data_IF_224545384904
#
_entry.id   IF_224545384904
#
_cell.length_a   1.000
_cell.length_b   1.000
_cell.length_c   1.000
_cell.angle_alpha   90.00
_cell.angle_beta   90.00
_cell.angle_gamma   90.00
#
_symmetry.space_group_name_H-M   'P 1'
#
loop_
_entity.id
_entity.type
_entity.pdbx_description
1 polymer ?
#
# COMPACT_ATOMS: atom_id res chain seq x y z
N UNK A 1 12.84 -12.32 -25.49
CA UNK A 1 14.06 -12.37 -25.64
C UNK A 1 14.38 -13.79 -26.63
N UNK A 2 15.44 -13.58 -27.37
CA UNK A 2 15.44 -14.96 -27.67
C UNK A 2 16.74 -15.50 -26.79
N UNK A 3 16.72 -17.09 -26.91
CA UNK A 3 17.71 -18.06 -26.19
C UNK A 3 18.32 -18.89 -26.98
N UNK A 4 19.27 -18.54 -28.00
CA UNK A 4 20.41 -19.03 -28.81
C UNK A 4 20.94 -20.30 -27.83
N UNK A 5 21.50 -21.04 -28.73
CA UNK A 5 22.62 -22.07 -27.77
C UNK A 5 24.06 -21.43 -28.07
N UNK A 6 24.15 -21.21 -26.77
CA UNK A 6 26.02 -20.75 -26.76
C UNK A 6 26.81 -21.71 -26.94
N UNK A 7 28.08 -21.63 -27.15
CA UNK A 7 29.28 -22.74 -27.02
C UNK A 7 29.93 -21.70 -25.85
N UNK A 8 29.44 -22.18 -24.44
CA UNK A 8 30.15 -21.41 -23.34
C UNK A 8 31.23 -21.86 -22.98
N UNK A 9 32.16 -22.51 -23.12
CA UNK A 9 33.29 -22.90 -23.37
C UNK A 9 34.24 -21.63 -24.11
N UNK A 10 34.14 -21.52 -24.99
CA UNK A 10 34.15 -20.52 -25.98
C UNK A 10 34.73 -18.91 -25.54
N UNK A 11 33.48 -18.59 -24.40
CA UNK A 11 32.58 -17.21 -24.00
C UNK A 11 33.54 -16.86 -22.94
N UNK A 12 33.55 -14.94 -22.62
CA UNK A 12 34.15 -14.57 -21.92
C UNK A 12 33.40 -14.02 -20.92
N UNK A 13 33.82 -13.26 -19.67
CA UNK A 13 32.20 -12.07 -18.54
C UNK A 13 32.10 -11.23 -19.53
N UNK A 14 32.58 -10.49 -20.78
CA UNK A 14 32.28 -9.57 -21.40
C UNK A 14 31.21 -9.98 -22.71
N UNK A 15 31.20 -11.62 -23.36
CA UNK A 15 30.29 -12.02 -24.19
C UNK A 15 29.25 -12.34 -22.93
N UNK A 16 28.96 -12.70 -21.88
CA UNK A 16 28.17 -12.98 -20.72
C UNK A 16 27.26 -11.93 -20.88
N UNK A 17 28.26 -10.67 -20.46
CA UNK A 17 27.48 -9.52 -20.58
C UNK A 17 26.84 -8.77 -21.36
N UNK A 18 27.23 -8.88 -23.18
CA UNK A 18 26.30 -8.17 -24.26
C UNK A 18 25.71 -9.37 -24.62
N UNK A 19 26.09 -10.41 -24.37
CA UNK A 19 24.70 -11.67 -25.03
C UNK A 19 24.07 -12.19 -24.33
N UNK A 20 23.84 -12.09 -22.71
CA UNK A 20 22.88 -12.44 -22.10
C UNK A 20 22.31 -11.53 -21.29
N UNK A 21 23.26 -10.72 -20.45
CA UNK A 21 22.87 -9.70 -19.12
C UNK A 21 21.83 -8.92 -20.06
N UNK A 22 22.93 -8.13 -20.92
CA UNK A 22 22.38 -6.97 -21.73
C UNK A 22 20.81 -7.29 -22.55
N UNK A 23 20.75 -7.79 -22.99
CA UNK A 23 19.08 -8.51 -23.45
C UNK A 23 17.98 -9.11 -22.33
N UNK A 24 18.40 -9.28 -21.04
CA UNK A 24 17.82 -9.82 -20.34
C UNK A 24 17.30 -8.03 -20.04
N UNK A 25 18.13 -7.40 -19.38
CA UNK A 25 17.87 -5.76 -19.08
C UNK A 25 16.70 -5.57 -19.77
N UNK A 26 17.47 -4.92 -21.27
CA UNK A 26 16.37 -4.65 -22.06
C UNK A 26 15.13 -5.15 -22.15
N UNK A 27 14.98 -6.19 -22.07
CA UNK A 27 13.59 -7.51 -21.78
C UNK A 27 13.04 -6.96 -20.67
N UNK A 28 13.55 -6.75 -19.54
CA UNK A 28 13.13 -6.53 -18.46
C UNK A 28 12.44 -4.99 -18.36
N UNK A 29 12.88 -4.20 -18.97
CA UNK A 29 12.06 -2.85 -19.39
C UNK A 29 13.47 -2.12 -19.00
N UNK A 30 14.67 -1.96 -18.72
CA UNK A 30 15.77 -1.64 -18.37
C UNK A 30 16.66 -0.59 -19.64
N UNK A 31 16.79 1.14 -19.77
CA UNK A 31 18.00 1.33 -20.74
C UNK A 31 18.25 2.41 -20.26
N UNK A 32 19.51 2.32 -20.82
CA UNK A 32 20.12 3.34 -20.19
C UNK A 32 19.84 4.88 -20.90
N UNK A 33 19.76 6.33 -20.04
CA UNK A 33 19.15 7.71 -19.97
C UNK A 33 17.84 7.69 -19.62
N UNK A 34 17.01 6.28 -19.35
CA UNK A 34 15.42 6.28 -19.67
C UNK A 34 15.15 6.42 -18.20
N UNK A 35 13.42 6.61 -17.96
CA UNK A 35 13.21 6.26 -16.42
C UNK A 35 13.32 5.60 -15.55
N UNK A 36 13.82 4.03 -16.76
CA UNK A 36 14.41 2.44 -15.48
C UNK A 36 15.64 2.53 -16.49
N UNK A 37 16.43 3.41 -15.91
CA UNK A 37 18.37 3.54 -16.00
C UNK A 37 18.65 2.42 -15.77
N UNK A 38 19.87 2.01 -16.61
CA UNK A 38 20.65 1.18 -16.65
C UNK A 38 22.44 1.89 -16.62
N UNK A 39 23.05 2.02 -15.60
CA UNK A 39 24.36 2.32 -15.04
C UNK A 39 25.16 1.10 -15.32
N UNK A 40 26.44 1.14 -16.02
CA UNK A 40 27.19 0.07 -16.45
C UNK A 40 28.28 0.74 -15.62
N UNK A 41 28.83 -0.41 -14.97
CA UNK A 41 30.43 -0.38 -14.80
C UNK A 41 30.92 1.15 -14.01
N UNK A 42 30.04 1.32 -12.97
CA UNK A 42 30.28 2.68 -12.05
C UNK A 42 31.37 2.19 -10.95
N UNK A 43 32.64 2.91 -11.01
CA UNK A 43 33.78 2.98 -10.15
C UNK A 43 32.64 3.57 -8.94
N UNK A 44 32.88 2.65 -7.50
CA UNK A 44 31.98 3.11 -6.39
C UNK A 44 33.78 3.47 -5.52
N UNK A 45 33.91 4.87 -4.70
CA UNK A 45 34.74 4.53 -3.77
C UNK A 45 34.12 4.96 -2.51
N UNK A 46 34.28 3.86 -1.60
CA UNK A 46 34.46 3.74 -0.37
C UNK A 46 35.04 5.28 0.58
N UNK A 47 33.69 6.03 1.18
CA UNK A 47 34.74 6.97 1.56
C UNK A 47 35.45 5.91 3.23
N UNK A 48 36.10 6.54 3.91
CA UNK A 48 37.27 5.86 4.66
C UNK A 48 36.30 5.87 6.01
N UNK A 49 35.27 5.08 6.35
CA UNK A 49 34.31 5.22 7.42
C UNK A 49 34.76 3.81 8.18
N UNK A 50 35.84 3.74 9.00
CA UNK A 50 36.38 2.67 9.64
C UNK A 50 35.39 2.42 10.66
N UNK A 51 34.79 1.10 10.66
CA UNK A 51 34.40 0.01 11.96
C UNK A 51 35.97 0.55 13.10
N UNK A 52 36.34 0.80 13.62
CA UNK A 52 37.35 0.88 14.64
C UNK A 52 38.85 1.91 14.26
N UNK A 53 39.71 1.97 15.18
CA UNK A 53 40.68 2.49 15.49
C UNK A 53 41.38 2.22 13.58
N UNK A 54 41.59 3.66 12.98
CA UNK A 54 42.44 3.25 11.59
C UNK A 54 43.77 2.82 11.77
N UNK A 55 44.11 1.84 10.66
CA UNK A 55 45.40 1.79 10.37
C UNK A 55 45.82 2.33 9.27
N UNK A 56 47.12 2.69 9.12
CA UNK A 56 47.66 3.45 7.50
C UNK A 56 47.84 2.37 6.43
N UNK A 57 47.27 1.28 6.66
CA UNK A 57 47.04 -0.25 6.13
C UNK A 57 45.64 -0.82 5.74
N UNK A 58 44.72 0.09 5.98
CA UNK A 58 43.60 -0.23 5.73
C UNK A 58 43.53 -0.52 4.12
N UNK A 59 43.27 -1.56 3.85
CA UNK A 59 43.25 -1.69 1.94
C UNK A 59 42.28 -0.85 1.28
N UNK A 60 42.67 0.01 0.55
CA UNK A 60 41.43 0.71 -0.56
C UNK A 60 40.80 -0.04 -1.57
N UNK A 61 39.25 -0.32 -0.99
CA UNK A 61 37.98 -1.01 -1.13
C UNK A 61 37.96 -0.06 -2.45
N UNK A 62 38.34 -0.63 -3.71
CA UNK A 62 37.79 -0.11 -5.33
C UNK A 62 37.00 -1.67 -5.71
N UNK A 63 35.33 -1.10 -5.97
CA UNK A 63 34.48 -1.58 -6.16
C UNK A 63 34.07 -1.55 -7.74
N UNK A 64 33.46 -1.54 -8.74
CA UNK A 64 32.81 -1.97 -10.10
C UNK A 64 32.00 -2.86 -9.84
N UNK A 65 30.57 -2.08 -9.87
CA UNK A 65 29.47 -3.24 -10.76
C UNK A 65 29.12 -3.05 -11.82
N UNK A 66 28.86 -3.99 -12.45
CA UNK A 66 28.89 -4.67 -13.57
C UNK A 66 27.47 -3.68 -14.26
N UNK A 67 26.31 -3.60 -13.73
CA UNK A 67 25.09 -3.55 -13.90
C UNK A 67 24.50 -2.55 -12.58
N UNK A 68 23.97 -1.30 -12.39
CA UNK A 68 23.33 -0.66 -11.60
C UNK A 68 21.91 -0.33 -12.30
N UNK A 69 20.72 -1.43 -11.93
CA UNK A 69 19.59 -0.73 -12.66
C UNK A 69 18.79 0.05 -11.41
N UNK A 70 18.39 1.31 -12.18
CA UNK A 70 17.39 2.33 -11.23
C UNK A 70 16.29 2.21 -11.65
N UNK A 71 15.25 1.99 -10.73
CA UNK A 71 14.08 2.29 -10.95
C UNK A 71 13.47 3.37 -10.80
N UNK A 72 13.17 4.54 -11.77
CA UNK A 72 12.47 5.64 -11.51
C UNK A 72 12.84 7.09 -10.73
N UNK A 73 14.82 6.66 -10.75
CA UNK A 73 15.50 7.27 -9.56
C UNK A 73 15.71 7.15 -8.15
N UNK A 74 14.94 5.93 -7.88
CA UNK A 74 14.29 5.91 -6.36
C UNK A 74 15.12 4.14 -5.78
N UNK A 75 14.92 3.56 -6.45
CA UNK A 75 15.75 2.21 -6.24
C UNK A 75 16.60 1.62 -7.30
N UNK A 76 17.35 0.84 -6.52
CA UNK A 76 18.67 0.50 -7.13
C UNK A 76 18.24 -1.36 -6.85
N UNK A 77 19.15 -1.89 -7.82
CA UNK A 77 19.04 -3.48 -7.95
C UNK A 77 20.64 -3.66 -8.69
N UNK A 78 21.22 -4.18 -8.38
CA UNK A 78 22.91 -4.94 -9.07
C UNK A 78 22.95 -6.32 -9.76
N UNK A 79 23.32 -6.10 -11.02
CA UNK A 79 23.84 -7.37 -11.79
C UNK A 79 25.72 -7.59 -11.58
N UNK A 80 26.05 -8.27 -10.88
CA UNK A 80 27.44 -8.76 -10.99
C UNK A 80 27.37 -9.79 -12.44
N UNK A 81 28.67 -9.80 -13.39
CA UNK A 81 28.46 -10.84 -14.39
C UNK A 81 29.94 -11.55 -14.00
N UNK A 82 29.97 -12.87 -14.26
CA UNK A 82 31.49 -13.60 -14.53
C UNK A 82 31.70 -14.32 -15.58
N UNK A 83 32.78 -14.78 -16.32
CA UNK A 83 33.36 -15.84 -16.89
C UNK A 83 32.39 -17.25 -16.77
N UNK A 84 31.82 -17.85 -17.73
CA UNK A 84 31.37 -18.73 -17.47
C UNK A 84 31.98 -20.16 -17.07
N UNK A 85 33.47 -20.08 -17.11
CA UNK A 85 34.61 -21.15 -16.11
C UNK A 85 34.38 -20.49 -14.21
N UNK A 86 34.37 -19.56 -14.39
CA UNK A 86 34.31 -19.19 -12.98
C UNK A 86 33.11 -19.39 -12.27
N UNK A 87 32.96 -20.20 -10.97
CA UNK A 87 31.87 -20.31 -10.01
C UNK A 87 31.20 -19.23 -9.38
N UNK A 88 30.36 -19.05 -9.28
CA UNK A 88 29.15 -18.08 -8.27
C UNK A 88 29.35 -18.87 -7.03
N UNK A 89 30.63 -18.84 -6.11
CA UNK A 89 30.87 -19.15 -4.79
C UNK A 89 30.54 -18.08 -3.69
N UNK A 90 31.03 -18.38 -2.72
CA UNK A 90 30.32 -17.30 -1.59
C UNK A 90 31.47 -16.15 -1.43
N UNK A 91 32.65 -16.47 -2.02
CA UNK A 91 33.21 -15.13 -2.75
C UNK A 91 32.97 -13.92 -3.55
N UNK A 92 32.01 -14.74 -4.63
CA UNK A 92 31.48 -13.98 -5.53
C UNK A 92 30.18 -13.33 -5.16
N UNK A 93 29.48 -14.15 -4.15
CA UNK A 93 28.47 -13.33 -3.39
C UNK A 93 28.89 -12.32 -2.54
N UNK A 94 29.68 -12.80 -1.11
CA UNK A 94 30.09 -11.17 -0.74
C UNK A 94 30.40 -10.18 -1.23
N UNK A 95 31.11 -10.30 -2.46
CA UNK A 95 31.45 -9.28 -3.44
C UNK A 95 30.59 -8.67 -3.67
N UNK A 96 29.47 -9.30 -4.59
CA UNK A 96 28.32 -8.62 -4.76
C UNK A 96 27.15 -7.69 -3.89
N UNK A 97 27.24 -8.56 -2.46
CA UNK A 97 26.40 -8.25 -1.53
C UNK A 97 27.32 -6.82 -0.83
N UNK A 98 28.71 -6.44 -1.12
CA UNK A 98 29.66 -5.72 -0.82
C UNK A 98 29.06 -4.53 -1.75
N UNK A 99 29.21 -4.24 -2.95
CA UNK A 99 28.62 -3.93 -3.94
C UNK A 99 27.05 -3.38 -3.73
N UNK A 100 26.39 -4.10 -3.42
CA UNK A 100 24.89 -3.75 -3.21
C UNK A 100 24.51 -3.09 -2.05
N UNK A 101 25.59 -3.06 -0.97
CA UNK A 101 25.66 -2.19 0.15
C UNK A 101 25.81 -1.03 -0.01
N UNK A 102 26.96 -0.64 -0.74
CA UNK A 102 27.26 0.34 -1.41
C UNK A 102 26.24 1.77 -0.72
N UNK A 103 27.01 2.50 -0.09
CA UNK A 103 26.02 4.67 0.19
C UNK A 103 25.67 4.76 -0.84
N UNK A 104 26.36 4.36 -2.11
CA UNK A 104 25.90 5.31 -3.66
C UNK A 104 24.89 4.42 -4.11
N UNK A 105 24.87 3.27 -4.05
CA UNK A 105 23.92 1.95 -4.66
C UNK A 105 23.00 1.96 -3.86
N UNK A 106 22.92 1.33 -2.74
CA UNK A 106 21.80 0.83 -2.09
C UNK A 106 20.74 -0.20 -2.74
N UNK A 107 21.72 -1.05 -3.17
CA UNK A 107 20.47 -1.81 -3.58
C UNK A 107 19.85 -3.05 -2.90
N UNK A 108 18.50 -2.86 -3.59
CA UNK A 108 17.21 -3.98 -2.66
C UNK A 108 17.73 -5.34 -3.17
N UNK A 109 17.85 -5.54 -4.47
CA UNK A 109 18.11 -6.82 -4.72
C UNK A 109 20.03 -6.65 -5.49
N UNK A 110 20.69 -8.21 -5.13
CA UNK A 110 22.25 -8.17 -6.07
C UNK A 110 21.44 -9.65 -6.80
N UNK A 111 22.43 -9.48 -7.82
CA UNK A 111 21.78 -10.91 -9.14
C UNK A 111 23.62 -10.76 -9.14
N UNK A 112 23.65 -12.34 -9.85
CA UNK A 112 24.78 -13.20 -10.19
C UNK A 112 24.54 -14.25 -10.78
N UNK A 113 25.47 -13.79 -11.98
CA UNK A 113 25.28 -14.42 -13.49
C UNK A 113 27.24 -15.15 -14.08
N UNK A 114 27.18 -15.98 -14.33
CA UNK A 114 28.31 -16.65 -15.08
C UNK A 114 27.92 -16.72 -16.54
N UNK A 115 26.48 -16.40 -16.70
CA UNK A 115 25.94 -17.23 -17.82
C UNK A 115 25.46 -18.80 -18.13
N UNK A 116 25.66 -19.01 -16.98
CA UNK A 116 24.98 -20.87 -17.60
C UNK A 116 23.88 -20.25 -15.76
N UNK A 117 24.61 -20.25 -14.84
CA UNK A 117 24.11 -19.81 -13.70
C UNK A 117 23.18 -18.56 -13.61
N UNK A 118 22.10 -18.01 -13.13
CA UNK A 118 21.19 -17.13 -12.70
C UNK A 118 20.93 -17.05 -11.08
N UNK A 119 21.08 -16.22 -10.57
CA UNK A 119 20.73 -16.14 -9.07
C UNK A 119 20.61 -14.52 -8.36
N UNK A 120 19.47 -14.77 -7.70
CA UNK A 120 18.68 -13.18 -7.28
C UNK A 120 18.90 -13.24 -5.22
N UNK A 121 19.29 -12.11 -5.04
CA UNK A 121 19.34 -12.13 -3.41
C UNK A 121 18.93 -10.99 -2.79
N UNK A 122 18.52 -10.70 -1.95
CA UNK A 122 17.95 -9.99 -1.34
C UNK A 122 19.31 -9.33 -0.16
N UNK A 123 19.64 -8.37 -0.43
CA UNK A 123 20.66 -7.35 0.08
C UNK A 123 20.65 -7.35 1.74
N UNK A 124 19.73 -7.08 2.20
CA UNK A 124 19.13 -6.53 3.64
C UNK A 124 19.52 -8.44 4.45
N UNK A 125 19.27 -9.53 4.09
CA UNK A 125 19.90 -10.68 4.81
C UNK A 125 21.12 -10.85 4.62
N UNK A 126 21.86 -11.93 5.25
CA UNK A 126 23.12 -12.09 5.51
C UNK A 126 23.70 -12.65 4.44
N UNK A 127 25.03 -12.38 4.55
CA UNK A 127 25.75 -12.58 2.70
C UNK A 127 25.95 -14.36 2.46
N UNK A 128 25.57 -14.83 3.55
CA UNK A 128 25.72 -16.75 3.40
C UNK A 128 24.24 -16.87 3.41
N UNK A 129 23.47 -16.24 3.14
CA UNK A 129 22.00 -17.14 2.65
C UNK A 129 21.77 -17.24 1.28
N UNK A 130 20.75 -18.34 1.07
CA UNK A 130 20.89 -18.93 0.02
C UNK A 130 19.90 -17.34 -0.67
N UNK A 131 20.46 -18.02 -2.64
CA UNK A 131 19.78 -16.98 -3.31
C UNK A 131 18.18 -17.59 -3.33
N UNK A 132 17.48 -16.53 -2.89
CA UNK A 132 16.01 -16.43 -2.76
C UNK A 132 15.14 -17.18 -3.94
N UNK A 133 15.93 -16.82 -5.41
CA UNK A 133 15.89 -17.35 -6.59
C UNK A 133 16.54 -17.87 -7.39
N UNK A 134 16.92 -19.01 -8.07
CA UNK A 134 18.16 -19.13 -9.03
C UNK A 134 17.38 -20.22 -10.32
N UNK A 135 18.14 -19.72 -11.57
CA UNK A 135 17.95 -20.80 -12.64
C UNK A 135 19.26 -20.80 -13.51
N UNK A 136 19.66 -21.87 -13.97
CA UNK A 136 20.41 -22.35 -15.14
C UNK A 136 20.10 -21.07 -16.42
N UNK A 137 20.50 -21.59 -17.43
CA UNK A 137 20.45 -20.81 -18.66
C UNK A 137 19.74 -21.55 -19.58
N UNK A 138 19.71 -22.94 -19.36
CA UNK A 138 18.65 -23.47 -19.94
C UNK A 138 17.11 -23.73 -19.57
N UNK A 139 16.76 -23.30 -18.57
CA UNK A 139 15.90 -23.49 -17.83
C UNK A 139 15.31 -21.34 -17.81
N UNK A 140 16.28 -20.73 -18.43
CA UNK A 140 15.66 -19.27 -18.18
C UNK A 140 14.57 -18.54 -18.93
N UNK A 141 14.08 -19.90 -19.95
CA UNK A 141 13.05 -18.94 -21.22
C UNK A 141 11.80 -19.37 -20.20
N UNK A 142 11.71 -20.54 -19.73
CA UNK A 142 10.97 -20.96 -18.45
C UNK A 142 10.71 -19.89 -17.25
N UNK A 143 11.74 -19.91 -16.95
CA UNK A 143 11.73 -18.63 -15.81
C UNK A 143 11.62 -17.30 -16.09
N UNK A 144 11.78 -16.72 -17.29
CA UNK A 144 11.02 -15.57 -17.60
C UNK A 144 10.24 -14.87 -16.88
N UNK A 145 9.31 -15.51 -16.84
CA UNK A 145 7.67 -14.88 -16.16
C UNK A 145 8.23 -14.76 -14.29
N UNK A 146 8.85 -15.20 -14.05
CA UNK A 146 9.51 -15.29 -12.44
C UNK A 146 10.40 -13.93 -12.43
N UNK A 147 11.30 -13.92 -13.58
CA UNK A 147 12.20 -13.19 -13.15
C UNK A 147 11.76 -11.71 -13.73
N UNK A 148 10.80 -11.24 -14.44
CA UNK A 148 9.81 -10.59 -14.78
C UNK A 148 9.17 -9.88 -13.04
N UNK A 149 8.34 -10.90 -12.57
CA UNK A 149 8.10 -10.21 -11.54
C UNK A 149 8.63 -9.82 -10.43
N UNK A 150 10.00 -10.47 -10.41
CA UNK A 150 10.79 -9.67 -9.49
C UNK A 150 11.49 -8.20 -9.40
N UNK A 151 12.31 -8.92 -11.10
CA UNK A 151 13.25 -7.66 -11.38
C UNK A 151 12.51 -6.41 -12.17
N UNK A 152 11.16 -6.56 -12.90
CA UNK A 152 10.89 -5.66 -13.74
C UNK A 152 10.77 -4.11 -12.68
N UNK A 153 10.86 -3.07 -13.44
CA UNK A 153 9.80 -2.15 -12.95
C UNK A 153 9.32 -1.91 -11.63
N UNK A 154 7.85 -2.51 -12.46
CA UNK A 154 6.41 -2.91 -11.10
C UNK A 154 7.01 -3.55 -10.60
N UNK A 155 7.42 -4.99 -10.67
CA UNK A 155 8.01 -5.59 -9.59
C UNK A 155 8.85 -5.12 -8.62
N UNK A 156 9.33 -4.51 -8.79
CA UNK A 156 10.48 -3.67 -7.58
C UNK A 156 9.75 -2.70 -6.69
N UNK A 157 9.09 -1.66 -7.61
CA UNK A 157 8.09 -0.38 -6.81
C UNK A 157 7.30 -1.32 -6.23
N UNK A 158 6.44 -2.49 -6.60
CA UNK A 158 5.02 -2.98 -5.82
C UNK A 158 5.97 -3.36 -4.29
N UNK A 159 7.08 -4.58 -4.45
CA UNK A 159 7.98 -5.11 -3.67
C UNK A 159 8.67 -3.91 -2.54
N UNK A 160 9.34 -3.07 -2.71
CA UNK A 160 9.79 -1.85 -1.90
C UNK A 160 8.98 -0.89 -2.65
N UNK A 161 8.24 -0.54 -1.88
CA UNK A 161 7.30 0.64 -2.19
C UNK A 161 7.96 1.90 -0.96
N UNK A 162 8.03 2.92 -1.69
CA UNK A 162 8.64 4.46 -1.10
C UNK A 162 8.05 4.86 0.54
N UNK A 163 9.02 5.00 0.85
CA UNK A 163 8.37 4.70 2.37
C UNK A 163 8.68 6.45 2.68
N UNK A 164 7.58 6.93 2.45
CA UNK A 164 7.05 8.05 2.73
C UNK A 164 7.15 8.03 4.48
N UNK A 165 8.61 8.67 5.34
CA UNK A 165 8.49 8.76 6.92
C UNK A 165 7.43 10.33 7.00
N UNK A 166 6.34 9.49 7.93
CA UNK A 166 5.09 10.47 8.49
C UNK A 166 5.68 11.34 9.19
N UNK A 167 6.06 12.76 9.46
CA UNK A 167 6.76 13.51 9.97
C UNK A 167 5.44 14.53 11.23
N UNK A 168 4.15 13.97 10.27
CA UNK A 168 2.83 14.78 10.92
C UNK A 168 2.69 14.38 12.68
N UNK A 169 2.30 15.11 13.43
CA UNK A 169 1.94 15.09 14.79
C UNK A 169 0.86 13.13 14.88
N UNK A 170 1.17 12.35 15.48
CA UNK A 170 -0.05 11.29 15.13
C UNK A 170 -1.15 11.72 16.22
N UNK A 171 -2.29 11.09 15.53
CA UNK A 171 -4.08 11.46 16.06
C UNK A 171 -4.10 10.74 17.02
N UNK A 172 -3.43 9.44 17.62
CA UNK A 172 -3.44 9.23 18.75
C UNK A 172 -1.94 8.12 19.30
N UNK A 173 -2.35 7.32 20.76
CA UNK A 173 -1.18 6.75 20.67
C UNK A 173 -1.11 5.31 19.59
N UNK A 174 -0.03 5.73 19.56
CA UNK A 174 -0.01 4.12 18.33
C UNK A 174 -0.03 4.48 16.76
N UNK A 175 -0.81 5.64 16.23
CA UNK A 175 -1.38 5.80 15.18
C UNK A 175 -0.58 6.80 14.61
N UNK A 176 -0.19 6.89 13.38
CA UNK A 176 0.28 7.67 12.57
C UNK A 176 -0.40 9.17 12.73
N UNK A 177 -0.49 10.70 11.74
CA UNK A 177 -0.93 11.79 11.76
C UNK A 177 -2.22 11.69 10.68
N UNK A 178 -2.21 10.42 9.65
CA UNK A 178 -3.49 10.02 9.07
C UNK A 178 -2.96 8.52 9.77
N UNK A 179 -4.46 8.01 9.65
CA UNK A 179 -4.68 6.83 9.69
C UNK A 179 -5.88 5.89 8.34
N UNK A 180 -5.98 5.19 7.88
CA UNK A 180 -6.52 4.20 6.87
C UNK A 180 -7.40 3.52 7.78
N UNK A 181 -8.64 3.73 7.66
CA UNK A 181 -9.61 2.38 8.25
C UNK A 181 -9.41 1.27 7.55
N UNK A 182 -9.36 0.35 7.85
CA UNK A 182 -8.99 -0.73 6.80
C UNK A 182 -9.89 -1.76 6.62
N UNK A 183 -10.53 -1.98 8.10
CA UNK A 183 -12.21 -2.24 7.78
C UNK A 183 -13.35 -2.18 9.60
N UNK A 184 -14.57 -2.11 9.58
CA UNK A 184 -15.72 -1.68 10.22
C UNK A 184 -16.63 -2.20 9.99
N UNK A 185 -17.40 -2.28 11.25
CA UNK A 185 -19.49 -2.22 11.15
C UNK A 185 -20.07 -1.47 11.78
N UNK A 186 -20.65 -1.17 11.18
CA UNK A 186 -21.99 -0.02 12.13
C UNK A 186 -23.21 -1.36 12.40
N UNK A 187 -23.55 -1.02 13.14
CA UNK A 187 -24.93 -2.19 13.75
C UNK A 187 -26.15 -1.58 14.65
N UNK A 188 -27.26 -1.21 13.32
CA UNK A 188 -28.27 -0.75 14.17
C UNK A 188 -28.63 -1.02 14.98
N UNK A 189 -29.53 -0.36 16.41
CA UNK A 189 -30.27 -1.25 17.17
C UNK A 189 -31.79 -0.85 17.73
N UNK A 190 -32.01 0.61 17.16
CA UNK A 190 -33.36 1.16 17.62
C UNK A 190 -33.59 2.64 16.33
N UNK A 191 -34.92 2.48 15.76
CA UNK A 191 -35.45 3.64 15.82
C UNK A 191 -36.60 4.02 16.31
N UNK A 192 -37.15 5.12 15.64
CA UNK A 192 -38.09 5.95 16.12
C UNK A 192 -39.78 5.09 15.62
N UNK A 193 -39.36 4.60 14.49
CA UNK A 193 -40.69 4.33 13.44
C UNK A 193 -41.00 2.67 13.81
N UNK A 194 -40.00 2.52 15.33
CA UNK A 194 -40.38 0.68 14.84
C UNK A 194 -39.87 -0.63 14.04
N UNK A 195 -38.93 0.31 12.71
CA UNK A 195 -38.58 -0.85 11.80
C UNK A 195 -38.36 -1.74 12.03
N UNK A 196 -38.67 -2.99 11.89
CA UNK A 196 -38.09 -4.32 12.13
C UNK A 196 -37.10 -4.81 11.88
N UNK A 197 -36.51 -4.50 10.44
CA UNK A 197 -36.03 -4.81 9.32
C UNK A 197 -34.44 -3.65 9.69
N UNK A 198 -34.92 -2.97 10.02
CA UNK A 198 -33.40 -1.97 10.57
C UNK A 198 -32.96 -3.08 11.51
N UNK A 199 -33.46 -3.17 12.98
CA UNK A 199 -32.64 -3.79 14.32
C UNK A 199 -31.95 -5.07 13.84
N UNK A 200 -30.57 -4.81 14.34
CA UNK A 200 -29.68 -5.76 13.83
C UNK A 200 -28.99 -5.80 12.89
N UNK A 201 -29.27 -4.99 11.81
CA UNK A 201 -28.45 -4.78 11.01
C UNK A 201 -27.35 -3.77 10.84
N UNK A 202 -26.61 -5.07 10.10
CA UNK A 202 -25.04 -4.77 10.16
C UNK A 202 -24.45 -4.00 8.71
N UNK A 203 -24.00 -2.91 8.79
CA UNK A 203 -23.25 -1.84 7.66
C UNK A 203 -21.81 -2.73 7.90
N UNK A 204 -21.04 -2.77 6.58
CA UNK A 204 -20.11 -3.07 6.61
C UNK A 204 -19.09 -1.62 6.40
N UNK A 205 -18.09 -1.27 7.15
CA UNK A 205 -17.49 0.27 6.24
C UNK A 205 -16.68 -0.44 5.59
N UNK A 206 -16.07 -0.65 4.54
CA UNK A 206 -15.86 -0.98 3.40
C UNK A 206 -14.42 -0.04 2.88
N UNK A 207 -14.36 1.39 3.06
CA UNK A 207 -13.24 2.54 3.08
C UNK A 207 -12.88 3.57 4.33
N UNK A 208 -12.63 4.17 4.45
CA UNK A 208 -12.37 5.24 5.41
C UNK A 208 -11.02 5.88 5.83
N UNK A 209 -10.76 6.80 6.31
CA UNK A 209 -9.56 7.47 7.00
C UNK A 209 -10.08 8.57 8.43
N UNK A 210 -9.14 8.74 8.78
CA UNK A 210 -9.15 9.79 10.13
C UNK A 210 -7.90 10.77 9.75
N UNK A 211 -7.87 11.83 9.80
CA UNK A 211 -6.66 12.96 9.46
C UNK A 211 -7.24 14.10 10.29
N UNK A 212 -6.21 14.74 10.49
CA UNK A 212 -6.74 16.30 10.99
C UNK A 212 -7.20 17.32 9.47
N UNK A 213 -8.33 17.74 9.59
CA UNK A 213 -7.86 19.00 8.54
C UNK A 213 -7.13 20.53 8.80
N UNK A 214 -7.59 20.87 7.95
CA UNK A 214 -6.87 22.65 7.93
C UNK A 214 -6.70 23.31 9.07
N UNK A 215 -7.44 22.56 9.96
CA UNK A 215 -7.78 23.32 11.77
C UNK A 215 -7.36 22.72 12.36
N UNK A 216 -6.52 21.63 11.86
CA UNK A 216 -5.81 20.85 13.47
C UNK A 216 -7.10 19.54 13.85
N UNK A 217 -8.46 20.65 12.94
CA UNK A 217 -8.82 19.34 14.31
C UNK A 217 -9.47 17.78 13.50
N UNK A 218 -9.71 16.75 13.82
CA UNK A 218 -10.04 15.86 13.18
C UNK A 218 -11.58 15.54 12.42
N UNK A 219 -11.03 15.30 11.44
CA UNK A 219 -12.04 14.61 10.01
C UNK A 219 -12.17 13.01 9.65
N UNK A 220 -12.77 12.47 10.04
CA UNK A 220 -13.34 11.00 9.74
C UNK A 220 -14.41 11.09 8.06
N UNK A 221 -13.58 10.36 7.61
CA UNK A 221 -14.42 10.00 6.10
C UNK A 221 -14.43 8.36 6.22
N UNK A 222 -15.84 8.24 5.62
CA UNK A 222 -16.08 6.57 5.97
C UNK A 222 -17.21 6.41 4.52
N UNK A 223 -16.49 5.30 3.53
CA UNK A 223 -17.72 4.46 2.97
C UNK A 223 -18.20 3.43 3.24
N UNK A 224 -19.60 3.02 3.24
CA UNK A 224 -20.58 1.79 3.69
C UNK A 224 -20.68 0.96 3.08
N UNK A 225 -21.24 -0.30 3.20
CA UNK A 225 -22.20 -0.94 2.30
C UNK A 225 -23.01 -2.31 3.12
N UNK A 226 -24.21 -2.14 2.68
CA UNK A 226 -25.15 -3.00 3.31
C UNK A 226 -25.46 -4.00 2.26
N UNK A 227 -25.83 -5.66 3.30
CA UNK A 227 -26.30 -6.64 2.61
C UNK A 227 -27.50 -6.98 1.03
N UNK A 228 -28.15 -6.00 1.76
CA UNK A 228 -29.48 -5.59 0.72
C UNK A 228 -29.31 -4.71 -0.02
N UNK A 229 -29.28 -4.78 -1.42
CA UNK A 229 -29.27 -4.29 -2.67
C UNK A 229 -29.66 -2.70 -2.83
N UNK A 230 -31.54 -3.11 -2.39
CA UNK A 230 -32.06 -2.34 -2.43
C UNK A 230 -32.12 -1.17 -1.31
N UNK A 231 -31.37 -1.58 -0.60
CA UNK A 231 -31.39 -0.35 1.14
C UNK A 231 -30.18 0.13 0.53
N UNK A 232 -29.00 -0.73 -0.04
CA UNK A 232 -27.42 0.30 -0.82
C UNK A 232 -28.28 1.40 -1.42
N UNK A 233 -28.97 1.19 -2.43
CA UNK A 233 -29.32 2.08 -3.56
C UNK A 233 -30.22 3.13 -2.41
N UNK A 234 -30.95 2.98 -1.81
CA UNK A 234 -32.10 3.72 -0.48
C UNK A 234 -30.87 4.57 0.16
N UNK A 235 -29.84 3.85 0.59
CA UNK A 235 -28.43 4.60 1.08
C UNK A 235 -27.52 5.66 0.51
N UNK A 236 -27.26 5.46 -0.59
CA UNK A 236 -26.79 6.40 -1.79
C UNK A 236 -27.57 7.22 -2.05
N UNK A 237 -28.89 7.45 -2.64
CA UNK A 237 -29.97 8.72 -2.73
C UNK A 237 -29.72 8.99 -1.58
N UNK A 238 -29.64 8.92 -0.15
CA UNK A 238 -29.54 9.45 1.00
C UNK A 238 -28.07 9.65 1.10
N UNK A 239 -27.41 9.44 0.71
CA UNK A 239 -25.82 10.35 0.63
C UNK A 239 -25.21 9.58 2.28
N UNK A 240 -25.93 8.59 2.62
CA UNK A 240 -25.61 7.73 3.82
C UNK A 240 -24.70 6.69 3.96
N UNK A 241 -24.29 6.65 2.11
CA UNK A 241 -23.23 5.72 1.70
C UNK A 241 -22.04 6.08 2.08
N UNK A 242 -21.93 7.11 2.31
CA UNK A 242 -20.16 7.61 2.16
C UNK A 242 -20.62 9.33 3.43
N UNK A 243 -19.80 9.14 4.50
CA UNK A 243 -19.97 10.12 5.51
C UNK A 243 -18.49 10.75 5.63
N UNK A 244 -18.61 12.23 5.95
CA UNK A 244 -17.56 12.68 6.74
C UNK A 244 -18.23 13.64 8.10
N UNK A 245 -17.57 13.01 9.08
CA UNK A 245 -17.63 12.97 10.16
C UNK A 245 -16.14 14.56 10.68
N UNK A 246 -17.00 15.56 12.12
CA UNK A 246 -15.78 16.47 12.20
C UNK A 246 -16.04 16.27 13.43
N UNK A 247 -14.68 16.49 14.07
CA UNK A 247 -14.51 16.65 15.45
C UNK A 247 -14.24 17.39 16.32
N UNK A 248 -14.13 18.03 16.92
CA UNK A 248 -13.23 19.26 17.85
C UNK A 248 -12.27 19.47 18.22
N UNK A 249 -11.86 17.69 18.19
CA UNK A 249 -10.62 17.03 19.10
C UNK A 249 -9.74 17.00 18.19
N UNK A 250 -8.06 17.17 18.15
CA UNK A 250 -6.90 16.84 17.25
C UNK A 250 -6.68 15.78 17.60
N UNK A 251 -6.86 14.48 18.32
CA UNK A 251 -6.54 13.31 18.66
C UNK A 251 -7.67 12.55 19.12
N UNK A 252 -7.79 11.03 18.90
CA UNK A 252 -8.63 10.58 19.28
C UNK A 252 -8.41 9.95 20.74
N UNK A 253 -9.03 10.61 21.10
CA UNK A 253 -9.44 9.82 22.93
C UNK A 253 -9.10 8.20 23.05
N UNK A 254 -8.42 7.83 23.98
CA UNK A 254 -8.52 6.51 24.80
C UNK A 254 -9.08 6.32 25.90
N UNK A 255 -9.91 7.50 26.78
CA UNK A 255 -10.55 7.61 27.39
C UNK A 255 -12.08 7.42 27.30
N UNK A 256 -12.81 6.47 27.62
CA UNK A 256 -14.43 6.11 27.34
C UNK A 256 -15.25 6.96 28.07
N UNK A 257 -14.92 7.51 29.28
CA UNK A 257 -15.39 8.81 29.48
C UNK A 257 -15.27 10.02 29.44
N UNK A 258 -14.15 10.34 28.58
CA UNK A 258 -13.82 11.16 27.54
C UNK A 258 -13.86 10.84 25.85
N UNK A 259 -14.82 10.33 25.33
CA UNK A 259 -14.77 10.00 24.38
C UNK A 259 -14.87 11.01 23.05
N UNK A 260 -13.94 11.24 21.92
CA UNK A 260 -13.99 11.31 20.69
C UNK A 260 -15.46 11.79 20.28
N UNK A 261 -15.86 13.20 19.89
CA UNK A 261 -17.52 13.30 19.33
C UNK A 261 -17.30 13.84 18.14
N UNK A 262 -17.82 12.59 17.54
CA UNK A 262 -17.75 13.13 16.02
C UNK A 262 -19.10 12.92 15.27
N UNK A 263 -19.32 14.19 14.70
CA UNK A 263 -20.56 14.79 14.01
C UNK A 263 -20.77 14.98 12.44
N UNK A 264 -22.02 14.88 11.71
CA UNK A 264 -22.47 15.37 10.19
C UNK A 264 -23.31 15.78 10.60
N UNK A 265 -23.50 16.60 9.14
CA UNK A 265 -24.95 17.23 9.15
C UNK A 265 -24.33 17.39 7.07
N UNK A 266 -25.65 16.29 6.65
CA UNK A 266 -25.49 16.59 5.28
C UNK A 266 -27.13 16.74 4.80
N UNK A 267 -27.43 16.66 3.38
CA UNK A 267 -28.71 17.52 3.11
C UNK A 267 -29.02 17.06 1.58
N UNK A 268 -30.01 16.32 1.67
CA UNK A 268 -29.89 15.27 0.16
C UNK A 268 -31.27 15.87 -0.19
N UNK A 269 -31.62 16.23 -1.88
CA UNK A 269 -33.54 16.18 -2.59
C UNK A 269 -33.39 14.85 -2.82
N UNK A 270 -34.67 14.25 -2.80
CA UNK A 270 -34.62 12.51 -3.42
C UNK A 270 -36.05 13.59 -4.57
N UNK A 271 -35.50 13.74 -5.46
CA UNK A 271 -36.52 14.52 -6.78
C UNK A 271 -37.88 13.25 -7.22
N UNK A 272 -38.91 13.98 -7.46
CA UNK A 272 -40.48 13.48 -7.71
C UNK A 272 -40.40 12.64 -8.57
N UNK A 273 -41.11 11.23 -8.36
CA UNK A 273 -40.87 10.08 -9.22
C UNK A 273 -39.67 9.23 -9.38
N UNK A 274 -38.82 9.66 -8.41
CA UNK A 274 -37.61 8.47 -8.19
C UNK A 274 -37.95 7.26 -7.21
N UNK A 275 -37.33 5.98 -7.67
CA UNK A 275 -37.93 4.66 -7.08
C UNK A 275 -37.02 4.82 -5.93
N UNK A 276 -37.33 4.68 -4.94
CA UNK A 276 -36.72 4.10 -4.24
C UNK A 276 -37.60 3.14 -2.71
N UNK A 277 -36.67 2.27 -2.03
CA UNK A 277 -37.56 1.19 -1.03
C UNK A 277 -38.05 1.85 -0.47
N UNK A 278 -39.20 1.41 -0.06
CA UNK A 278 -40.23 1.43 1.47
C UNK A 278 -39.88 0.88 2.64
N UNK A 279 -39.61 1.61 3.44
CA UNK A 279 -39.31 0.86 4.42
C UNK A 279 -40.30 -0.10 5.37
N UNK A 280 -41.00 0.24 5.31
CA UNK A 280 -42.59 -0.52 5.53
C UNK A 280 -42.89 -1.18 4.91
N UNK A 281 -43.22 -1.11 3.73
CA UNK A 281 -43.62 -2.13 3.17
C UNK A 281 -42.79 -2.96 1.91
N UNK A 282 -41.19 -2.83 2.45
CA UNK A 282 -39.81 -3.32 1.52
C UNK A 282 -40.34 -3.64 0.09
N UNK A 283 -40.99 -2.80 -0.54
CA UNK A 283 -41.24 -2.92 -1.24
C UNK A 283 -41.01 -1.57 -2.51
N UNK A 284 -40.17 -1.30 -3.82
CA UNK A 284 -39.74 -0.16 -4.42
C UNK A 284 -40.91 0.72 -4.71
N UNK A 285 -40.89 1.80 -4.49
CA UNK A 285 -42.36 2.75 -4.97
C UNK A 285 -41.45 4.00 -4.80
N UNK A 286 -42.65 4.96 -5.82
CA UNK A 286 -42.14 6.46 -6.88
C UNK A 286 -42.19 7.36 -5.22
N UNK A 287 -41.15 8.47 -5.02
CA UNK A 287 -41.42 9.42 -4.36
C UNK A 287 -42.51 10.34 -4.94
N UNK A 288 -43.89 10.80 -4.51
CA UNK A 288 -44.70 11.23 -4.78
C UNK A 288 -43.99 12.86 -4.94
N UNK A 289 -43.79 13.23 -4.09
CA UNK A 289 -43.21 14.84 -4.66
C UNK A 289 -41.72 14.83 -4.57
N UNK A 290 -40.75 15.91 -4.41
CA UNK A 290 -39.34 16.00 -4.01
C UNK A 290 -39.41 16.21 -2.73
N UNK A 291 -38.49 15.40 -2.50
CA UNK A 291 -38.18 15.26 -0.79
C UNK A 291 -36.77 15.58 -0.29
N UNK A 292 -36.31 17.10 0.71
CA UNK A 292 -35.81 17.21 1.11
C UNK A 292 -35.20 16.89 2.51
N UNK A 293 -34.41 16.14 2.51
CA UNK A 293 -34.02 15.25 3.92
C UNK A 293 -32.61 15.94 4.26
N UNK A 294 -32.80 16.37 5.60
CA UNK A 294 -31.29 16.41 6.45
C UNK A 294 -31.03 15.36 7.43
N UNK A 295 -29.65 15.03 6.95
CA UNK A 295 -29.27 14.05 8.18
C UNK A 295 -28.51 14.58 8.80
N UNK A 296 -28.20 14.75 10.63
CA UNK A 296 -27.56 14.77 11.46
C UNK A 296 -27.29 13.39 11.87
N UNK A 297 -25.54 13.39 12.21
CA UNK A 297 -25.17 12.11 12.72
C UNK A 297 -23.88 12.18 13.91
N UNK A 298 -24.04 12.06 15.12
CA UNK A 298 -23.38 12.01 15.94
C UNK A 298 -22.78 10.84 16.43
N UNK A 299 -21.92 10.63 16.50
CA UNK A 299 -21.06 9.33 16.66
C UNK A 299 -19.83 10.13 17.97
N UNK A 300 -19.89 8.94 18.86
CA UNK A 300 -18.94 9.00 20.24
C UNK A 300 -18.11 7.74 20.50
N UNK A 301 -17.03 7.66 20.44
CA UNK A 301 -16.09 6.58 20.65
C UNK A 301 -14.73 7.06 21.13
N UNK A 302 -13.74 5.72 21.77
CA UNK A 302 -12.85 5.97 22.14
C UNK A 302 -11.96 4.39 21.22
N UNK A 303 -10.69 4.53 21.36
CA UNK A 303 -9.52 4.09 21.06
C UNK A 303 -9.03 2.74 21.71
N UNK A 304 -9.23 1.67 21.91
CA UNK A 304 -8.35 0.66 22.51
C UNK A 304 -7.38 -0.29 21.39
N UNK A 305 -6.38 0.11 21.82
CA UNK A 305 -5.35 -0.37 20.41
C UNK A 305 -5.32 0.19 19.08
N UNK A 306 -5.34 -0.73 18.47
CA UNK A 306 -5.79 0.11 16.39
C UNK A 306 -7.53 0.04 16.96
N UNK A 307 -7.96 -0.11 17.54
CA UNK A 307 -9.84 -0.37 17.65
C UNK A 307 -10.68 0.71 17.81
N UNK A 308 -11.33 1.66 17.28
CA UNK A 308 -11.96 2.67 17.37
C UNK A 308 -13.10 2.45 17.57
N UNK A 309 -13.79 2.60 18.82
CA UNK A 309 -15.45 1.67 19.00
C UNK A 309 -16.41 2.89 19.39
N UNK A 310 -17.55 2.60 19.74
CA UNK A 310 -18.93 3.15 20.56
C UNK A 310 -20.16 3.18 19.86
N UNK A 311 -20.19 4.61 19.92
CA UNK A 311 -21.97 4.41 19.68
C UNK A 311 -22.32 5.56 18.91
N UNK A 312 -23.41 5.74 18.05
CA UNK A 312 -23.82 6.35 17.09
C UNK A 312 -25.51 6.84 17.30
N UNK A 313 -25.64 8.22 17.17
CA UNK A 313 -27.19 8.62 16.92
C UNK A 313 -27.54 9.66 15.55
N UNK A 314 -28.51 9.02 15.00
CA UNK A 314 -28.42 9.70 13.42
C UNK A 314 -30.33 10.08 13.97
N UNK A 315 -30.30 11.65 13.01
CA UNK A 315 -31.78 11.81 13.25
C UNK A 315 -32.12 12.44 11.30
N UNK A 316 -32.90 11.68 11.10
CA UNK A 316 -33.36 12.13 9.50
C UNK A 316 -34.34 12.88 9.76
N UNK A 317 -34.71 14.14 8.90
CA UNK A 317 -35.50 15.28 8.88
C UNK A 317 -36.36 14.99 7.73
N UNK A 318 -37.72 15.13 7.44
CA UNK A 318 -38.28 14.76 5.96
C UNK A 318 -38.66 16.10 6.13
N UNK A 319 -38.28 17.14 5.34
CA UNK A 319 -39.10 18.58 5.48
C UNK A 319 -40.18 18.84 4.97
N UNK A 320 -40.89 17.75 3.81
CA UNK A 320 -41.94 18.54 3.23
C UNK A 320 -43.64 16.96 4.18
N UNK A 321 -42.90 16.57 4.75
CA UNK A 321 -43.95 15.81 5.50
C UNK A 321 -43.69 15.84 7.24
N UNK A 322 -43.14 16.74 7.32
CA UNK A 322 -42.46 16.82 8.86
C UNK A 322 -42.30 15.61 9.79
N UNK A 323 -41.67 14.82 8.89
CA UNK A 323 -41.19 13.49 9.32
C UNK A 323 -39.85 13.17 10.26
N UNK A 324 -39.39 12.83 11.47
CA UNK A 324 -38.34 12.88 12.25
C UNK A 324 -37.72 11.23 12.17
N UNK A 325 -37.04 10.93 11.71
CA UNK A 325 -36.69 9.30 12.13
C UNK A 325 -35.02 9.55 12.80
N UNK A 326 -35.23 9.14 14.29
CA UNK A 326 -33.70 9.06 15.09
C UNK A 326 -33.94 7.26 14.75
N UNK A 327 -32.33 7.42 15.05
CA UNK A 327 -31.87 6.12 14.95
C UNK A 327 -30.68 5.63 15.32
N UNK A 328 -30.21 4.80 16.26
CA UNK A 328 -29.70 4.70 17.03
C UNK A 328 -28.50 3.08 16.94
N UNK A 329 -27.39 3.17 17.21
CA UNK A 329 -26.88 1.90 17.29
C UNK A 329 -25.34 2.17 17.76
N UNK A 330 -24.33 1.11 17.44
CA UNK A 330 -23.11 0.94 17.80
C UNK A 330 -21.66 0.65 16.46
N UNK A 331 -20.79 1.18 16.55
CA UNK A 331 -20.00 1.00 15.12
C UNK A 331 -18.28 0.53 16.09
N UNK A 332 -17.76 -0.24 15.51
CA UNK A 332 -16.87 -0.89 15.60
C UNK A 332 -15.57 -0.51 14.39
N UNK A 333 -14.57 0.11 14.28
CA UNK A 333 -13.68 0.52 13.12
C UNK A 333 -12.19 -0.35 13.24
N UNK A 334 -11.53 -0.34 12.76
CA UNK A 334 -10.24 -1.13 12.59
C UNK A 334 -9.22 0.15 11.85
N UNK A 335 -7.84 0.26 12.94
CA UNK A 335 -7.22 1.51 12.27
C UNK A 335 -5.79 0.93 11.90
N UNK A 336 -4.88 1.30 10.68
CA UNK A 336 -3.58 0.84 10.12
C UNK A 336 -2.93 2.54 10.20
#
# INVERSE_FOLDING_TARGET
>A
MDFPQYDFASLNETDIREEIIAPLLRHLGYRSGTENNVIREQPLTYPKSSLGRKKKTDPILRGRADYICNVKGQINWVIEAKAPSEALDNDAVEQSWTYANHPEIRAVYFCLSNGLDFQIFQTDRDPGAKPFFQCNYENMEESLDIIMNILSPEGILRDHPKYKVDKGLPIGPGLRSIVRITSGSINYINNTLGLKPLIGLTMAITEGSIERNENGKLETYIETQVPYQSLQKLNEKLGLHSLRLFSDHEVVSTNPEIPTVCSAITTHIIPKGEMALNLVTWEETPFLMNMSIESQTIATGYLEGNKFHGKFNALLTFQEIDLKVAMGGSFKVYLA
#
